data_IF_885308633972
#
_entry.id   IF_885308633972
#
_cell.length_a   1.000
_cell.length_b   1.000
_cell.length_c   1.000
_cell.angle_alpha   90.00
_cell.angle_beta   90.00
_cell.angle_gamma   90.00
#
_symmetry.space_group_name_H-M   'P 1'
#
loop_
_entity.id
_entity.type
_entity.pdbx_description
1 polymer ?
#
# COMPACT_ATOMS: atom_id res chain seq x y z
N UNK A 1 -3.14 -77.72 -22.18
CA UNK A 1 -4.45 -78.26 -21.71
C UNK A 1 -5.42 -76.66 -20.71
N UNK A 2 -6.76 -76.76 -21.54
CA UNK A 2 -7.92 -76.27 -20.56
C UNK A 2 -7.71 -75.48 -19.97
N UNK A 3 -7.89 -73.67 -20.19
CA UNK A 3 -9.64 -73.56 -20.20
C UNK A 3 -10.13 -72.84 -18.65
N UNK A 4 -10.51 -71.44 -18.68
CA UNK A 4 -11.78 -70.39 -18.29
C UNK A 4 -12.25 -71.06 -17.36
N UNK A 5 -12.71 -70.48 -16.14
CA UNK A 5 -13.89 -70.10 -16.07
C UNK A 5 -14.03 -68.89 -15.20
N UNK A 6 -15.26 -67.62 -15.31
CA UNK A 6 -15.61 -66.85 -14.09
C UNK A 6 -16.70 -67.87 -13.39
N UNK A 7 -16.85 -66.87 -12.22
CA UNK A 7 -18.36 -66.51 -11.65
C UNK A 7 -18.30 -65.35 -10.98
N UNK A 8 -19.66 -65.26 -10.87
CA UNK A 8 -19.94 -63.48 -10.54
C UNK A 8 -20.99 -63.79 -9.14
N UNK A 9 -21.27 -63.09 -8.43
CA UNK A 9 -22.18 -62.79 -7.32
C UNK A 9 -22.31 -60.68 -7.31
N UNK A 10 -22.86 -59.98 -7.93
CA UNK A 10 -24.57 -59.85 -7.90
C UNK A 10 -24.73 -59.08 -6.08
N UNK A 11 -25.31 -57.77 -6.40
CA UNK A 11 -25.72 -56.95 -6.03
C UNK A 11 -26.22 -57.09 -4.30
N UNK A 12 -25.89 -55.77 -3.77
CA UNK A 12 -27.16 -54.91 -2.77
C UNK A 12 -26.84 -53.74 -2.64
N UNK A 13 -28.43 -52.99 -2.92
CA UNK A 13 -28.40 -51.96 -2.53
C UNK A 13 -27.80 -50.86 -2.61
N UNK A 14 -28.30 -49.91 -3.81
CA UNK A 14 -29.48 -48.68 -3.73
C UNK A 14 -29.67 -47.85 -1.92
N UNK A 15 -29.96 -46.89 -2.51
CA UNK A 15 -30.41 -45.56 -1.09
C UNK A 15 -29.03 -44.85 -0.28
N UNK A 16 -28.81 -43.83 -1.36
CA UNK A 16 -28.28 -42.62 -1.02
C UNK A 16 -28.15 -41.46 -1.94
N UNK A 17 -29.30 -41.33 -2.20
CA UNK A 17 -29.53 -39.93 -3.56
C UNK A 17 -30.85 -39.24 -2.85
N UNK A 18 -31.12 -38.62 -1.49
CA UNK A 18 -31.77 -37.85 -0.94
C UNK A 18 -31.01 -36.53 -0.27
N UNK A 19 -31.15 -35.54 -0.30
CA UNK A 19 -30.83 -34.20 0.02
C UNK A 19 -29.52 -33.25 -0.17
N UNK A 20 -29.29 -32.73 -1.37
CA UNK A 20 -28.21 -32.18 -2.02
C UNK A 20 -29.09 -30.89 -2.77
N UNK A 21 -30.27 -30.42 -2.05
CA UNK A 21 -31.45 -29.12 -2.47
C UNK A 21 -31.55 -28.20 -1.62
N UNK A 22 -30.95 -28.53 -0.55
CA UNK A 22 -30.90 -27.43 1.06
C UNK A 22 -29.38 -26.78 0.35
N UNK A 23 -29.83 -25.00 0.44
CA UNK A 23 -29.04 -24.02 -0.09
C UNK A 23 -29.06 -23.59 -1.53
N UNK A 24 -29.98 -23.19 -2.35
CA UNK A 24 -30.58 -22.20 -3.34
C UNK A 24 -31.56 -21.31 -2.93
N UNK A 25 -31.52 -20.64 -1.74
CA UNK A 25 -32.01 -19.60 -1.28
C UNK A 25 -30.97 -18.35 -2.18
N UNK A 26 -31.62 -18.48 -3.51
CA UNK A 26 -30.73 -17.07 -3.95
C UNK A 26 -31.56 -15.77 -3.13
N UNK A 27 -30.75 -15.58 -2.19
CA UNK A 27 -30.46 -14.69 -1.40
C UNK A 27 -30.58 -13.34 -2.88
N UNK A 28 -31.33 -12.45 -3.08
CA UNK A 28 -31.39 -11.09 -3.91
C UNK A 28 -30.15 -10.70 -3.02
N UNK A 29 -29.19 -11.04 -3.74
CA UNK A 29 -27.56 -9.88 -3.77
C UNK A 29 -27.62 -8.71 -3.51
N UNK A 30 -27.89 -8.19 -2.71
CA UNK A 30 -28.20 -6.71 -2.34
C UNK A 30 -27.56 -6.23 -3.33
N UNK A 31 -28.48 -4.91 -4.07
CA UNK A 31 -28.22 -4.15 -4.73
C UNK A 31 -27.38 -3.02 -4.77
N UNK A 32 -25.87 -3.65 -4.69
CA UNK A 32 -24.94 -3.19 -4.35
C UNK A 32 -25.15 -1.06 -4.60
N UNK A 33 -25.38 -0.31 -3.87
CA UNK A 33 -25.66 0.93 -4.39
C UNK A 33 -24.43 1.55 -4.61
N UNK A 34 -24.39 1.91 -5.77
CA UNK A 34 -23.26 2.66 -6.25
C UNK A 34 -23.13 3.55 -4.75
N UNK A 35 -21.23 3.39 -4.47
CA UNK A 35 -20.62 4.34 -3.87
C UNK A 35 -20.93 5.44 -4.01
N UNK A 36 -21.30 6.86 -3.13
CA UNK A 36 -21.63 8.04 -3.70
C UNK A 36 -20.45 8.94 -3.13
N UNK A 37 -19.95 9.87 -4.38
CA UNK A 37 -18.89 10.65 -3.74
C UNK A 37 -18.36 11.46 -2.48
N UNK A 38 -19.55 11.79 -2.59
CA UNK A 38 -19.87 12.97 -1.40
C UNK A 38 -19.78 11.84 0.45
N UNK A 39 -20.39 10.62 0.46
CA UNK A 39 -20.22 9.45 1.27
C UNK A 39 -18.68 9.39 1.19
N UNK A 40 -17.89 9.32 0.30
CA UNK A 40 -16.70 9.12 -0.22
C UNK A 40 -15.73 10.24 0.98
N UNK A 41 -16.12 11.41 0.74
CA UNK A 41 -15.48 12.74 1.47
C UNK A 41 -15.53 12.90 3.15
N UNK A 42 -16.89 12.17 3.44
CA UNK A 42 -16.83 12.31 4.87
C UNK A 42 -15.95 11.21 5.42
N UNK A 43 -15.50 10.57 4.82
CA UNK A 43 -14.71 9.29 6.12
C UNK A 43 -13.14 10.45 5.55
N UNK A 44 -12.83 11.36 5.55
CA UNK A 44 -12.08 12.08 5.57
C UNK A 44 -12.17 13.23 6.43
N UNK A 45 -11.07 13.57 7.54
CA UNK A 45 -10.98 14.85 8.57
C UNK A 45 -11.34 15.82 7.80
N UNK A 46 -12.17 17.09 7.80
CA UNK A 46 -11.31 18.09 6.90
C UNK A 46 -10.56 18.83 7.74
N UNK A 47 -9.43 19.58 7.10
CA UNK A 47 -8.33 20.12 7.04
C UNK A 47 -8.27 21.54 6.37
N UNK A 48 -7.40 22.43 6.72
CA UNK A 48 -6.91 23.61 6.39
C UNK A 48 -5.85 23.72 5.68
N UNK A 49 -5.47 24.18 4.44
CA UNK A 49 -3.97 24.25 4.02
C UNK A 49 -3.63 26.17 4.50
N UNK A 50 -2.41 26.10 4.65
CA UNK A 50 -1.37 25.26 4.53
C UNK A 50 -1.36 23.75 5.72
N UNK A 51 -0.92 22.66 5.10
CA UNK A 51 -0.68 21.33 5.73
C UNK A 51 0.53 20.51 5.69
N UNK A 52 0.93 19.73 6.97
CA UNK A 52 2.15 19.35 6.66
C UNK A 52 1.93 18.23 7.59
N UNK A 53 2.84 16.85 6.84
CA UNK A 53 3.39 15.65 7.03
C UNK A 53 4.57 16.01 7.59
N UNK A 54 4.56 15.54 9.04
CA UNK A 54 6.04 16.11 9.59
C UNK A 54 6.65 14.85 10.15
N UNK A 55 7.92 15.32 10.04
CA UNK A 55 8.89 13.89 9.89
C UNK A 55 9.01 13.10 11.29
N UNK A 56 8.72 14.32 11.94
CA UNK A 56 8.42 13.74 14.06
C UNK A 56 7.68 12.98 13.97
N UNK A 57 6.59 13.29 13.97
CA UNK A 57 5.23 12.75 14.10
C UNK A 57 5.68 11.06 13.26
N UNK A 58 6.28 10.93 12.37
CA UNK A 58 6.33 9.56 11.25
C UNK A 58 7.31 9.00 11.93
N UNK A 59 7.93 9.37 12.48
CA UNK A 59 9.33 8.92 13.37
C UNK A 59 8.91 8.49 14.42
N UNK A 60 8.26 9.08 15.17
CA UNK A 60 7.53 8.75 16.30
C UNK A 60 6.58 7.93 16.52
N UNK A 61 5.77 7.33 15.29
CA UNK A 61 5.04 6.32 14.78
C UNK A 61 5.93 4.93 14.54
N UNK A 62 7.03 5.26 13.60
CA UNK A 62 7.76 4.17 13.32
C UNK A 62 9.00 3.49 14.86
N UNK A 63 9.20 4.75 15.79
CA UNK A 63 9.77 4.43 16.68
C UNK A 63 8.92 3.03 17.63
N UNK A 64 7.85 3.78 17.96
CA UNK A 64 6.43 3.05 18.39
C UNK A 64 6.40 1.79 17.98
N UNK A 65 6.39 1.82 16.89
CA UNK A 65 6.64 -0.02 16.07
C UNK A 65 7.72 -0.71 16.35
N UNK A 66 8.82 -0.34 15.95
CA UNK A 66 10.02 -0.98 16.50
C UNK A 66 10.42 -1.45 18.07
N UNK A 67 9.85 -0.24 18.34
CA UNK A 67 9.53 -1.22 20.27
C UNK A 67 8.94 -2.12 20.58
N UNK A 68 7.73 -1.91 19.69
CA UNK A 68 6.78 -3.43 19.79
C UNK A 68 7.73 -4.66 19.19
N UNK A 69 7.96 -4.33 18.07
CA UNK A 69 8.88 -5.78 17.79
C UNK A 69 9.50 -6.14 18.39
N UNK A 70 10.39 -5.58 19.48
CA UNK A 70 11.53 -5.96 20.54
C UNK A 70 11.02 -6.40 21.81
N UNK A 71 9.81 -5.70 22.03
CA UNK A 71 9.25 -6.20 23.43
C UNK A 71 8.78 -7.69 22.93
N UNK A 72 9.37 -8.87 23.25
CA UNK A 72 9.04 -10.20 23.23
C UNK A 72 7.47 -9.97 23.95
N UNK A 73 7.32 -9.65 25.03
CA UNK A 73 7.08 -10.06 26.02
C UNK A 73 5.19 -9.45 25.92
N UNK A 74 4.87 -8.64 24.57
CA UNK A 74 3.83 -7.97 24.25
C UNK A 74 2.78 -9.04 23.16
N UNK A 75 1.87 -9.48 23.25
CA UNK A 75 0.81 -9.60 22.57
C UNK A 75 0.50 -8.73 22.15
N UNK A 76 0.91 -8.40 20.29
CA UNK A 76 0.28 -7.58 19.47
C UNK A 76 -1.14 -7.12 20.57
N UNK A 77 -1.37 -5.97 20.82
CA UNK A 77 -2.88 -5.07 21.09
C UNK A 77 -2.42 -3.66 19.91
N UNK A 78 -3.37 -3.71 18.89
CA UNK A 78 -3.30 -2.37 18.28
C UNK A 78 -3.76 -1.26 19.30
N UNK A 79 -2.73 -0.46 19.29
CA UNK A 79 -2.78 0.71 20.55
C UNK A 79 -3.90 1.66 20.41
N UNK A 80 -4.48 1.41 19.12
CA UNK A 80 -5.41 2.33 18.74
C UNK A 80 -6.67 1.76 17.37
N UNK A 81 -7.83 1.66 17.41
CA UNK A 81 -8.45 1.42 16.30
C UNK A 81 -8.35 2.16 15.04
N UNK A 82 -7.91 1.56 13.95
CA UNK A 82 -7.75 2.18 12.78
C UNK A 82 -8.47 2.31 12.71
N UNK A 83 -9.08 3.91 12.04
CA UNK A 83 -10.20 4.15 10.99
C UNK A 83 -9.63 3.28 9.37
N UNK A 84 -10.12 2.98 8.99
CA UNK A 84 -10.21 2.52 7.24
C UNK A 84 -10.74 2.69 6.67
N UNK A 85 -10.64 3.18 5.69
CA UNK A 85 -11.44 3.76 4.29
C UNK A 85 -12.41 2.70 4.01
N UNK A 86 -13.38 2.67 3.92
CA UNK A 86 -14.39 1.40 3.51
C UNK A 86 -13.73 1.04 1.94
N UNK A 87 -13.97 -0.34 1.63
CA UNK A 87 -13.47 -0.94 0.21
C UNK A 87 -14.09 -0.47 -0.67
N UNK A 88 -15.26 0.00 -0.92
CA UNK A 88 -16.26 -0.03 -1.69
C UNK A 88 -15.99 1.47 -2.17
N UNK A 89 -15.56 2.28 -1.63
CA UNK A 89 -14.63 3.35 -2.13
C UNK A 89 -13.36 3.78 -2.56
N UNK A 90 -12.73 2.43 -2.65
CA UNK A 90 -11.67 2.52 -3.43
C UNK A 90 -12.14 2.60 -5.50
N UNK A 91 -12.96 2.71 -5.49
CA UNK A 91 -13.50 2.96 -6.98
C UNK A 91 -13.56 4.64 -7.31
N UNK A 92 -13.16 5.65 -5.95
CA UNK A 92 -12.75 6.57 -6.33
C UNK A 92 -11.01 6.48 -6.42
N UNK A 93 -10.50 5.69 -5.64
CA UNK A 93 -8.93 5.50 -5.55
C UNK A 93 -8.40 4.73 -6.76
N UNK A 94 -8.10 4.90 -7.86
CA UNK A 94 -8.12 3.18 -8.98
C UNK A 94 -7.00 3.07 -8.74
N UNK A 95 -6.12 3.69 -8.14
CA UNK A 95 -4.75 3.58 -8.19
C UNK A 95 -4.23 2.58 -6.75
N UNK A 96 -5.11 2.50 -5.70
CA UNK A 96 -5.63 1.81 -4.34
C UNK A 96 -6.20 0.57 -4.65
N UNK A 97 -6.99 0.61 -5.45
CA UNK A 97 -8.13 -0.37 -5.79
C UNK A 97 -6.94 -1.48 -6.33
N UNK A 98 -6.18 -1.41 -7.39
CA UNK A 98 -5.01 -1.89 -8.01
C UNK A 98 -4.01 -2.44 -7.29
N UNK A 99 -3.65 -1.67 -6.06
CA UNK A 99 -3.05 -2.21 -5.37
C UNK A 99 -3.22 -3.35 -3.78
N UNK A 100 -4.43 -3.15 -4.17
CA UNK A 100 -5.43 -3.96 -3.40
C UNK A 100 -5.76 -5.61 -3.49
N UNK A 101 -5.94 -5.21 -4.94
CA UNK A 101 -5.74 -6.03 -6.11
C UNK A 101 -4.87 -7.93 -5.72
N UNK A 102 -3.94 -7.39 -5.44
CA UNK A 102 -2.82 -8.49 -5.97
C UNK A 102 -2.15 -8.84 -4.62
N UNK A 103 -2.44 -8.39 -4.01
CA UNK A 103 -1.81 -8.62 -2.13
C UNK A 103 -2.47 -9.95 -1.74
N UNK A 104 -1.84 -10.79 -1.01
CA UNK A 104 -2.39 -11.82 0.06
C UNK A 104 -2.43 -11.25 1.70
N UNK A 105 -1.46 -9.90 1.59
CA UNK A 105 -1.62 -8.97 2.66
C UNK A 105 -2.43 -8.18 2.47
N UNK A 106 -4.00 -7.77 3.59
CA UNK A 106 -4.32 -6.96 3.68
C UNK A 106 -3.65 -5.11 3.37
N UNK A 107 -4.19 -4.77 2.79
CA UNK A 107 -3.76 -3.08 2.47
C UNK A 107 -4.75 -2.51 3.47
N UNK A 108 -4.22 -2.19 4.24
CA UNK A 108 -4.90 -1.11 5.65
C UNK A 108 -4.90 0.46 4.74
N UNK A 109 -5.33 1.12 4.69
CA UNK A 109 -6.00 2.87 4.55
C UNK A 109 -7.01 3.61 5.17
N UNK A 110 -5.60 4.48 5.55
CA UNK A 110 -6.76 5.42 6.55
C UNK A 110 -6.62 6.26 6.12
N UNK A 111 -7.76 7.23 6.27
CA UNK A 111 -8.14 8.76 5.56
C UNK A 111 -7.67 9.50 6.78
N UNK A 112 -6.76 10.91 5.91
CA UNK A 112 -5.84 11.26 6.28
C UNK A 112 -6.31 12.73 6.88
N UNK A 113 -6.84 13.50 5.45
CA UNK A 113 -7.29 14.89 5.42
C UNK A 113 -8.12 14.85 4.41
N UNK A 114 -8.99 15.34 4.11
CA UNK A 114 -9.76 16.41 3.19
C UNK A 114 -9.50 17.65 3.28
N UNK A 115 -9.44 18.59 1.87
CA UNK A 115 -9.28 19.64 1.40
C UNK A 115 -10.71 20.43 0.31
N UNK A 116 -11.10 20.90 0.66
CA UNK A 116 -12.46 21.49 0.34
C UNK A 116 -11.91 22.87 -0.34
N UNK A 117 -11.45 22.96 -1.85
CA UNK A 117 -11.33 23.65 -2.73
C UNK A 117 -12.88 24.59 -3.65
N UNK A 118 -12.39 25.51 -4.31
CA UNK A 118 -13.17 26.55 -4.67
C UNK A 118 -13.85 25.06 -6.05
N UNK A 119 -13.61 24.66 -6.76
CA UNK A 119 -14.12 23.72 -7.89
C UNK A 119 -13.58 22.19 -7.74
N UNK A 120 -12.79 22.14 -6.67
CA UNK A 120 -12.08 21.06 -6.33
C UNK A 120 -12.02 20.44 -5.24
N UNK A 121 -11.82 18.98 -5.09
CA UNK A 121 -11.64 18.38 -3.74
C UNK A 121 -9.87 17.50 -3.59
N UNK A 122 -9.48 17.42 -2.68
CA UNK A 122 -7.43 16.79 -2.52
C UNK A 122 -8.61 16.05 -1.40
N UNK A 123 -7.88 15.13 -1.29
CA UNK A 123 -7.79 14.08 0.18
C UNK A 123 -6.69 13.30 0.13
N UNK A 124 -5.94 13.13 1.15
CA UNK A 124 -4.77 12.62 1.54
C UNK A 124 -5.45 11.24 2.18
N UNK A 125 -4.68 9.80 1.93
CA UNK A 125 -4.68 8.70 2.54
C UNK A 125 -3.35 8.24 3.09
N UNK A 126 -3.16 7.12 3.86
CA UNK A 126 -1.93 7.16 3.99
C UNK A 126 -2.34 5.00 3.85
N UNK A 127 -1.40 4.44 3.44
CA UNK A 127 -1.82 2.89 2.75
C UNK A 127 -0.43 2.24 3.70
N UNK A 128 -0.59 1.20 4.39
CA UNK A 128 0.33 0.33 4.55
C UNK A 128 0.05 -1.10 4.65
N UNK A 129 1.03 -1.92 4.40
CA UNK A 129 1.04 -3.39 4.23
C UNK A 129 1.01 -4.05 5.56
N UNK A 130 0.23 -4.89 5.45
CA UNK A 130 0.74 -5.24 7.27
C UNK A 130 -1.05 -4.74 8.45
N UNK A 131 -0.97 -5.51 9.41
CA UNK A 131 -1.55 -5.18 10.46
C UNK A 131 -0.83 -4.22 10.91
N UNK A 132 0.43 -4.03 10.84
CA UNK A 132 1.23 -2.94 11.84
C UNK A 132 1.73 -1.53 10.99
N UNK A 133 1.55 -0.54 11.69
CA UNK A 133 1.71 0.58 11.01
C UNK A 133 3.35 1.10 10.60
N UNK A 134 4.09 0.30 11.25
CA UNK A 134 5.55 0.63 10.85
C UNK A 134 5.48 1.59 9.33
N UNK A 135 5.57 0.80 8.49
CA UNK A 135 5.57 1.43 7.08
C UNK A 135 4.51 1.89 5.96
N UNK A 136 4.43 2.85 5.61
CA UNK A 136 3.81 3.74 5.15
C UNK A 136 3.98 4.22 4.24
N UNK A 137 2.79 4.98 2.97
CA UNK A 137 3.15 5.50 1.92
C UNK A 137 1.61 6.45 2.09
N UNK A 138 1.93 7.46 2.22
CA UNK A 138 0.70 8.74 2.06
C UNK A 138 0.66 9.26 0.53
N UNK A 139 -0.76 9.26 0.15
CA UNK A 139 -0.97 10.36 -1.18
C UNK A 139 -2.12 10.81 -1.10
N UNK A 140 -1.66 11.70 -1.98
CA UNK A 140 -2.76 12.82 -1.95
C UNK A 140 -3.18 12.40 -3.20
N UNK A 141 -4.84 12.58 -3.36
CA UNK A 141 -5.50 12.14 -4.72
C UNK A 141 -6.29 13.62 -4.60
N UNK A 142 -6.40 14.09 -6.17
CA UNK A 142 -6.96 15.59 -6.65
C UNK A 142 -8.06 14.99 -7.31
N UNK A 143 -9.21 15.68 -7.29
CA UNK A 143 -10.74 15.40 -7.61
C UNK A 143 -11.11 16.76 -7.86
N UNK A 144 -11.99 16.40 -9.60
CA UNK A 144 -13.42 17.35 -9.75
C UNK A 144 -14.57 17.34 -8.58
N UNK A 145 -15.91 17.90 -9.05
CA UNK A 145 -16.62 18.21 -7.92
C UNK A 145 -17.44 17.07 -8.60
N UNK A 146 -17.26 16.17 -9.12
CA UNK A 146 -18.23 14.88 -10.18
C UNK A 146 -17.14 13.86 -9.62
N UNK A 147 -16.05 13.71 -9.01
CA UNK A 147 -15.49 12.49 -7.83
C UNK A 147 -14.47 11.74 -8.94
N UNK A 148 -14.32 12.72 -10.47
CA UNK A 148 -13.16 11.95 -11.36
C UNK A 148 -12.09 12.29 -10.52
N UNK A 149 -10.95 11.57 -10.31
CA UNK A 149 -9.59 11.73 -9.74
C UNK A 149 -8.76 12.08 -11.32
N UNK A 150 -8.19 13.61 -11.00
CA UNK A 150 -7.70 14.49 -11.69
C UNK A 150 -6.15 13.75 -11.63
N UNK A 151 -5.46 14.33 -10.24
CA UNK A 151 -4.10 13.55 -10.19
C UNK A 151 -4.17 12.75 -8.70
N UNK A 152 -2.55 11.87 -8.61
CA UNK A 152 -2.29 11.03 -7.93
C UNK A 152 -0.82 11.39 -7.41
N UNK A 153 -0.35 11.84 -6.18
CA UNK A 153 1.15 11.88 -6.19
C UNK A 153 1.46 11.63 -4.77
N UNK A 154 2.57 10.93 -4.31
CA UNK A 154 3.14 10.45 -3.52
C UNK A 154 3.47 11.74 -2.81
N UNK A 155 3.21 12.03 -1.61
CA UNK A 155 3.45 13.13 -0.54
C UNK A 155 4.13 12.71 0.63
N UNK A 156 4.18 11.29 1.15
CA UNK A 156 5.39 11.35 2.44
C UNK A 156 5.26 9.54 1.91
N UNK A 157 6.46 9.28 2.51
CA UNK A 157 6.67 8.14 2.70
C UNK A 157 7.44 7.51 4.14
N UNK A 158 6.99 6.28 4.87
CA UNK A 158 7.74 5.73 5.92
C UNK A 158 8.46 4.64 5.44
N UNK A 159 9.43 4.46 4.88
CA UNK A 159 10.42 3.07 4.52
C UNK A 159 11.33 2.49 5.72
N UNK A 160 11.95 1.75 5.00
CA UNK A 160 13.14 0.98 5.96
C UNK A 160 14.24 1.94 6.02
N UNK A 161 14.87 2.67 5.30
CA UNK A 161 15.78 3.91 4.86
C UNK A 161 15.46 5.35 5.18
N UNK A 162 14.65 5.58 5.27
CA UNK A 162 13.98 6.66 4.96
C UNK A 162 12.26 7.05 5.10
N UNK A 163 12.60 8.08 5.57
CA UNK A 163 11.21 9.23 6.05
C UNK A 163 11.22 10.27 4.60
N UNK A 164 10.10 10.38 3.95
CA UNK A 164 10.28 11.86 3.41
C UNK A 164 8.61 12.29 4.04
N UNK A 165 8.83 13.28 4.78
CA UNK A 165 8.06 14.38 4.58
C UNK A 165 7.47 15.36 3.92
N UNK A 166 6.33 16.21 3.96
CA UNK A 166 6.09 17.20 3.37
C UNK A 166 5.10 18.84 4.00
N UNK A 167 5.49 19.64 3.24
CA UNK A 167 4.80 20.81 3.63
C UNK A 167 4.12 21.22 2.52
N UNK A 168 2.37 21.08 2.50
CA UNK A 168 2.14 21.46 1.24
C UNK A 168 0.95 22.92 1.32
N UNK A 169 1.36 23.43 0.35
CA UNK A 169 0.80 25.38 0.47
C UNK A 169 -0.63 25.40 -0.18
N UNK A 170 -1.22 26.61 -0.02
CA UNK A 170 -2.33 27.19 -0.28
C UNK A 170 -2.88 26.55 -1.48
N UNK A 171 -1.80 26.84 -2.67
CA UNK A 171 -2.27 26.44 -4.21
C UNK A 171 -1.40 25.04 -4.01
N UNK A 172 -1.34 24.17 -3.31
CA UNK A 172 -1.15 22.61 -3.90
C UNK A 172 0.12 22.25 -4.31
N UNK A 173 1.07 23.75 -3.69
CA UNK A 173 2.49 23.18 -3.86
C UNK A 173 3.32 22.29 -2.52
N UNK A 174 3.89 21.15 -2.89
CA UNK A 174 4.11 20.80 -1.69
C UNK A 174 5.86 20.75 -2.31
N UNK A 175 6.47 21.11 -0.84
CA UNK A 175 8.06 20.73 -0.57
C UNK A 175 7.99 18.98 0.35
N UNK A 176 8.58 18.60 -0.25
CA UNK A 176 9.16 17.40 0.01
C UNK A 176 10.20 17.27 0.81
N UNK A 177 10.64 17.11 2.04
CA UNK A 177 11.98 16.46 2.53
C UNK A 177 12.42 15.07 2.87
N UNK A 178 13.37 14.74 2.15
CA UNK A 178 13.31 13.46 2.72
C UNK A 178 14.71 13.21 3.54
N UNK A 179 14.67 12.24 4.52
CA UNK A 179 15.78 12.06 5.71
C UNK A 179 15.99 10.48 5.51
N UNK A 180 17.62 10.60 6.01
CA UNK A 180 17.74 8.62 6.01
C UNK A 180 17.48 8.56 7.47
N UNK A 181 16.93 7.26 7.66
CA UNK A 181 17.20 6.80 9.32
C UNK A 181 18.10 6.06 9.30
N UNK A 182 18.65 6.71 10.64
CA UNK A 182 19.71 6.15 11.07
C UNK A 182 19.74 5.52 12.43
N UNK A 183 19.77 4.13 12.11
CA UNK A 183 19.83 3.10 12.33
C UNK A 183 21.20 2.88 13.56
N UNK A 184 20.63 2.03 14.48
CA UNK A 184 21.73 1.95 15.77
C UNK A 184 22.81 0.53 15.11
N UNK A 185 22.18 -0.13 14.62
CA UNK A 185 22.70 -1.53 13.04
C UNK A 185 22.39 -1.60 12.19
N UNK A 186 23.29 -1.75 11.32
CA UNK A 186 23.12 -1.82 9.69
C UNK A 186 21.72 -2.98 9.37
N UNK A 187 20.64 -2.13 8.85
CA UNK A 187 19.09 -2.40 9.04
C UNK A 187 18.92 -3.83 7.73
N UNK A 188 20.01 -3.36 7.16
CA UNK A 188 19.81 -4.79 5.54
C UNK A 188 20.74 -6.22 6.33
N UNK A 189 21.32 -5.92 7.54
CA UNK A 189 22.00 -7.37 7.90
C UNK A 189 21.18 -7.55 9.57
N UNK A 190 20.75 -6.66 9.65
CA UNK A 190 19.89 -6.97 11.21
C UNK A 190 18.45 -6.37 11.36
N UNK A 191 17.95 -6.45 10.29
CA UNK A 191 16.53 -5.85 10.14
C UNK A 191 16.02 -4.98 11.63
N UNK A 192 14.91 -5.24 12.27
CA UNK A 192 14.43 -4.54 13.14
C UNK A 192 14.86 -5.65 14.68
N UNK A 193 15.16 -6.66 14.71
CA UNK A 193 15.07 -7.31 15.81
C UNK A 193 16.18 -6.91 16.91
N UNK A 194 16.24 -6.35 18.12
CA UNK A 194 16.87 -5.44 18.80
C UNK A 194 17.96 -4.66 18.44
N UNK A 195 17.61 -3.99 17.03
CA UNK A 195 17.76 -2.54 16.68
C UNK A 195 16.80 -1.84 16.91
N UNK A 196 17.32 -0.28 16.87
CA UNK A 196 16.94 0.93 17.06
C UNK A 196 17.06 1.95 16.15
N UNK A 197 16.12 2.98 16.21
CA UNK A 197 16.33 4.47 15.74
C UNK A 197 17.10 5.69 16.29
N UNK A 198 18.42 5.67 16.50
CA UNK A 198 19.01 7.16 16.47
C UNK A 198 18.84 7.98 16.32
N UNK A 199 18.54 8.56 15.06
CA UNK A 199 17.70 9.90 14.44
C UNK A 199 17.38 9.54 13.31
N UNK A 200 17.57 11.18 12.30
CA UNK A 200 17.13 11.16 10.98
C UNK A 200 18.52 12.15 10.36
N UNK A 201 18.83 11.96 9.43
CA UNK A 201 20.27 12.15 8.64
C UNK A 201 19.34 13.32 7.49
N UNK A 202 19.07 14.54 7.34
CA UNK A 202 18.95 15.09 5.73
C UNK A 202 19.35 14.74 4.68
N UNK A 203 18.67 14.43 3.47
CA UNK A 203 19.09 14.13 2.60
C UNK A 203 18.74 15.16 1.57
N UNK A 204 17.28 15.26 0.62
CA UNK A 204 17.20 16.31 0.07
C UNK A 204 15.59 16.79 0.01
N UNK A 205 15.90 18.09 -0.73
CA UNK A 205 14.21 18.24 -0.83
C UNK A 205 13.87 18.25 -2.20
N UNK A 206 12.50 18.53 -2.61
CA UNK A 206 11.79 18.09 -3.81
C UNK A 206 10.43 19.28 -3.97
N UNK A 207 10.40 20.10 -4.91
CA UNK A 207 9.26 20.79 -4.65
C UNK A 207 8.24 19.89 -5.95
N UNK A 208 6.84 19.81 -5.82
CA UNK A 208 5.99 19.37 -6.45
C UNK A 208 4.79 19.99 -6.59
N UNK A 209 4.21 20.10 -7.52
CA UNK A 209 2.41 20.49 -8.36
C UNK A 209 1.75 19.03 -7.87
N UNK A 210 1.11 19.63 -6.98
CA UNK A 210 0.06 18.43 -6.46
C UNK A 210 -1.06 18.69 -7.83
N UNK A 211 -1.36 19.39 -8.21
CA UNK A 211 -2.50 19.20 -8.94
C UNK A 211 -2.54 18.64 -10.56
N UNK A 212 -0.85 18.84 -10.87
CA UNK A 212 -0.65 17.74 -12.21
C UNK A 212 0.13 16.49 -11.27
N UNK A 213 -0.53 15.86 -11.89
CA UNK A 213 -0.09 14.13 -11.49
C UNK A 213 2.02 14.38 -12.34
N UNK A 214 2.53 13.88 -10.97
CA UNK A 214 4.01 13.85 -11.10
C UNK A 214 4.05 12.36 -11.51
N UNK A 215 3.28 11.74 -11.40
CA UNK A 215 3.29 9.86 -12.02
C UNK A 215 2.33 9.84 -12.79
N UNK A 216 2.96 10.00 -14.21
CA UNK A 216 3.13 8.96 -15.41
C UNK A 216 3.88 7.60 -15.17
N UNK A 217 4.11 6.99 -14.25
CA UNK A 217 4.47 6.20 -13.48
C UNK A 217 3.95 5.00 -13.61
N UNK A 218 3.92 4.01 -14.90
CA UNK A 218 3.60 2.75 -14.52
C UNK A 218 4.57 2.22 -13.40
N UNK A 219 3.62 1.68 -12.45
CA UNK A 219 4.79 0.57 -11.35
C UNK A 219 5.15 -0.05 -11.61
N UNK A 220 5.40 -0.90 -12.93
CA UNK A 220 6.12 -1.86 -13.21
C UNK A 220 6.75 -1.11 -14.61
N UNK A 221 7.29 0.09 -14.78
CA UNK A 221 8.48 -0.02 -15.51
C UNK A 221 9.72 -0.56 -15.48
N UNK A 222 9.57 -1.83 -15.63
CA UNK A 222 10.68 -3.18 -15.35
C UNK A 222 12.16 -2.83 -15.59
N UNK A 223 12.15 -1.61 -16.70
CA UNK A 223 13.76 -0.99 -16.67
C UNK A 223 14.28 -0.93 -15.72
N UNK A 224 14.04 -0.29 -14.60
CA UNK A 224 14.85 0.30 -13.00
C UNK A 224 15.59 -1.20 -12.41
N UNK A 225 14.57 -2.37 -12.75
CA UNK A 225 15.01 -3.71 -12.40
C UNK A 225 15.73 -4.97 -13.07
N UNK A 226 16.16 -4.37 -13.93
CA UNK A 226 17.07 -4.76 -14.86
C UNK A 226 18.51 -4.91 -14.27
N UNK A 227 18.60 -5.42 -13.93
CA UNK A 227 20.71 -5.81 -13.86
C UNK A 227 21.25 -4.98 -14.30
N UNK A 228 22.18 -4.21 -14.09
CA UNK A 228 22.93 -3.31 -14.66
C UNK A 228 23.76 -4.88 -16.12
N UNK A 229 23.66 -4.19 -17.47
CA UNK A 229 24.35 -5.34 -17.77
C UNK A 229 25.51 -4.93 -17.43
N UNK A 230 26.07 -6.37 -17.52
CA UNK A 230 27.78 -6.73 -17.31
C UNK A 230 28.51 -5.75 -18.39
N UNK A 231 29.15 -4.72 -17.94
CA UNK A 231 30.19 -3.73 -18.69
C UNK A 231 30.89 -5.23 -19.60
N UNK A 232 30.37 -5.58 -20.57
CA UNK A 232 31.63 -7.08 -21.44
C UNK A 232 33.11 -5.47 -21.19
N UNK A 233 33.92 -5.86 -20.49
CA UNK A 233 35.05 -5.75 -20.58
C UNK A 233 35.91 -6.18 -22.12
N UNK A 234 35.96 -4.80 -22.75
CA UNK A 234 36.81 -4.72 -24.20
C UNK A 234 38.02 -5.38 -23.71
N UNK A 235 37.78 -6.39 -24.11
CA UNK A 235 39.15 -7.59 -24.10
C UNK A 235 39.71 -8.12 -25.24
N UNK A 236 39.37 -7.35 -26.58
CA UNK A 236 40.15 -7.62 -27.71
C UNK A 236 40.58 -7.02 -28.54
N UNK A 237 41.74 -6.00 -27.67
CA UNK A 237 42.75 -4.91 -28.62
C UNK A 237 44.03 -5.48 -28.20
N UNK A 238 44.13 -6.15 -27.38
CA UNK A 238 45.72 -6.42 -26.91
C UNK A 238 46.91 -7.92 -27.18
N UNK A 239 45.63 -8.78 -28.35
CA UNK A 239 46.27 -9.85 -28.89
C UNK A 239 46.75 -10.19 -30.44
N UNK A 240 46.61 -8.53 -30.76
CA UNK A 240 46.91 -8.18 -32.46
C UNK A 240 48.60 -7.68 -32.69
N UNK A 241 49.06 -7.90 -31.39
CA UNK A 241 50.77 -7.71 -31.94
C UNK A 241 51.73 -8.61 -30.83
N UNK A 242 51.91 -9.60 -31.31
CA UNK A 242 53.61 -10.35 -31.09
C UNK A 242 53.44 -11.01 -32.07
#
# INVERSE_FOLDING_TARGET
MKKTTLLSILTLALVSAISLTAFSVKKATPVEKDPDFKEFLKQFPKKSLPYSLDEKDMLGDLQQYVADINDSKKSYTPSKKVNRLDWEYYKFLPGLKFESSFSRVPMQTEPVAMFALNDNYAVIYRSSRSFHFGYSTYKLAYFDKKGEQLSLNTIGMVGTESIMSAVISKDLQAELKTWKIDWDKDYLENGLDGNKITGLSYLESKHLDLINSSEAVNPFDDKKFRKPEPKEEILQEQMKTK
#
